data_IF_752978195078
#
_entry.id   IF_752978195078
#
_cell.length_a   1.000
_cell.length_b   1.000
_cell.length_c   1.000
_cell.angle_alpha   90.00
_cell.angle_beta   90.00
_cell.angle_gamma   90.00
#
_symmetry.space_group_name_H-M   'P 1'
#
loop_
_entity.id
_entity.type
_entity.pdbx_description
1 polymer ?
#
# COMPACT_ATOMS: atom_id res chain seq x y z
N UNK A 1 -5.43 6.21 16.64
CA UNK A 1 -4.06 6.37 17.00
C UNK A 1 -3.74 4.99 17.67
N UNK A 2 -4.03 4.73 18.46
CA UNK A 2 -4.07 3.60 18.81
C UNK A 2 -3.24 2.62 18.27
N UNK A 3 -4.22 1.69 17.45
CA UNK A 3 -3.67 1.00 16.84
C UNK A 3 -2.63 1.59 15.44
N UNK A 4 -2.54 2.70 15.07
CA UNK A 4 -1.48 2.64 14.27
C UNK A 4 -0.26 3.24 15.17
N UNK A 5 0.08 2.94 16.65
CA UNK A 5 1.13 3.26 17.34
C UNK A 5 1.80 1.55 17.54
N UNK A 6 0.57 1.04 17.39
CA UNK A 6 0.64 -1.37 17.54
C UNK A 6 1.33 -1.59 16.17
N UNK A 7 0.55 -1.31 15.30
CA UNK A 7 1.13 -1.67 13.88
C UNK A 7 2.47 -1.10 13.12
N UNK A 8 2.68 0.07 13.93
CA UNK A 8 4.15 0.36 14.08
C UNK A 8 5.09 0.04 14.29
N UNK A 9 4.85 -0.41 15.76
CA UNK A 9 5.98 -1.31 16.40
C UNK A 9 6.04 -2.59 15.49
N UNK A 10 5.16 -3.23 15.77
CA UNK A 10 5.11 -4.49 15.24
C UNK A 10 5.69 -4.73 13.84
N UNK A 11 5.23 -4.16 12.61
CA UNK A 11 5.44 -4.08 11.31
C UNK A 11 7.17 -3.43 11.24
N UNK A 12 7.47 -2.18 11.81
CA UNK A 12 8.62 -1.36 11.95
C UNK A 12 9.54 -1.59 12.83
N UNK A 13 9.09 -1.95 14.28
CA UNK A 13 9.97 -2.55 15.02
C UNK A 13 10.08 -0.95 16.04
N UNK A 14 9.83 -0.02 16.07
CA UNK A 14 9.20 1.73 16.11
C UNK A 14 8.20 2.37 16.05
N UNK A 15 7.95 3.13 17.01
CA UNK A 15 6.83 3.97 16.69
C UNK A 15 7.68 5.32 15.83
N UNK A 16 6.62 5.86 14.76
CA UNK A 16 6.76 7.23 13.83
C UNK A 16 6.31 8.27 14.25
N UNK A 17 6.89 9.20 14.53
CA UNK A 17 5.95 10.65 14.88
C UNK A 17 5.25 11.15 13.53
N UNK A 18 4.69 12.02 14.10
CA UNK A 18 3.33 12.09 12.81
C UNK A 18 4.06 13.10 11.90
N UNK A 19 4.83 14.10 12.53
CA UNK A 19 6.10 14.88 11.42
C UNK A 19 7.19 14.20 10.78
N UNK A 20 7.35 13.20 11.01
CA UNK A 20 7.99 12.28 10.29
C UNK A 20 7.27 11.97 9.13
N UNK A 21 5.87 11.25 9.58
CA UNK A 21 5.03 11.07 8.28
C UNK A 21 4.23 11.58 7.39
N UNK A 22 4.05 12.86 8.17
CA UNK A 22 3.96 14.12 6.88
C UNK A 22 5.27 14.86 6.30
N UNK A 23 6.21 14.64 6.81
CA UNK A 23 7.48 14.97 6.23
C UNK A 23 7.63 14.24 5.08
N UNK A 24 7.84 12.98 5.17
CA UNK A 24 7.71 11.90 4.15
C UNK A 24 6.75 11.98 2.96
N UNK A 25 5.58 12.46 3.31
CA UNK A 25 4.67 12.33 2.71
C UNK A 25 4.84 13.46 1.46
N UNK A 26 4.71 15.13 2.45
CA UNK A 26 5.20 16.34 1.08
C UNK A 26 6.59 16.16 0.94
N UNK A 27 7.35 15.69 0.69
CA UNK A 27 8.91 15.27 0.10
C UNK A 27 8.46 14.65 -1.00
N UNK A 28 7.37 13.61 -1.07
CA UNK A 28 7.05 12.66 -2.39
C UNK A 28 6.48 13.52 -3.49
N UNK A 29 7.56 13.26 -4.61
CA UNK A 29 7.48 14.04 -5.63
C UNK A 29 6.42 12.88 -7.68
N UNK A 30 6.12 13.40 -8.13
CA UNK A 30 5.62 12.92 -9.34
C UNK A 30 6.63 12.00 -9.75
N UNK A 31 7.80 12.28 -10.31
CA UNK A 31 9.06 11.57 -10.23
C UNK A 31 9.28 10.16 -9.42
N UNK A 32 9.42 10.61 -8.19
CA UNK A 32 9.44 9.12 -7.50
C UNK A 32 8.35 8.19 -7.35
N UNK A 33 6.99 8.84 -7.80
CA UNK A 33 6.11 8.24 -7.76
C UNK A 33 6.37 7.23 -8.91
N UNK A 34 6.45 7.71 -10.52
CA UNK A 34 6.67 7.42 -11.19
C UNK A 34 7.69 6.19 -11.70
N UNK A 35 8.91 6.60 -10.92
CA UNK A 35 9.84 5.72 -10.75
C UNK A 35 9.32 4.66 -9.77
N UNK A 36 9.04 4.60 -9.09
CA UNK A 36 8.80 3.36 -8.05
C UNK A 36 7.89 2.79 -9.21
N UNK A 37 6.46 2.66 -9.49
CA UNK A 37 5.73 1.92 -10.84
C UNK A 37 6.63 1.41 -11.76
N UNK A 38 7.82 2.43 -12.67
CA UNK A 38 8.02 1.91 -13.48
C UNK A 38 8.82 0.42 -13.00
N UNK A 39 9.80 0.71 -11.78
CA UNK A 39 10.44 -0.08 -11.07
C UNK A 39 9.69 -1.51 -10.42
N UNK A 40 8.16 -1.24 -10.08
CA UNK A 40 7.90 -2.27 -9.30
C UNK A 40 6.26 -2.72 -10.25
N UNK A 41 6.56 -3.19 -11.64
CA UNK A 41 5.18 -3.52 -12.45
C UNK A 41 4.45 -4.50 -11.44
N UNK A 42 2.88 -4.18 -11.56
CA UNK A 42 1.77 -4.76 -11.23
C UNK A 42 1.83 -6.11 -12.06
N UNK A 43 2.19 -7.34 -11.79
CA UNK A 43 2.30 -8.45 -11.95
C UNK A 43 0.55 -9.40 -11.85
N UNK A 44 0.89 -10.74 -11.34
CA UNK A 44 -0.05 -11.33 -11.24
C UNK A 44 -1.04 -11.28 -10.44
N UNK A 45 -2.54 -11.04 -11.15
CA UNK A 45 -3.51 -10.51 -10.28
C UNK A 45 -4.36 -11.27 -9.67
N UNK A 46 -4.72 -11.28 -8.30
CA UNK A 46 -5.30 -12.22 -7.43
C UNK A 46 -7.00 -11.70 -7.76
N UNK A 47 -7.64 -12.40 -8.43
CA UNK A 47 -9.26 -11.90 -8.73
C UNK A 47 -10.01 -12.74 -7.80
N UNK A 48 -10.86 -12.66 -6.34
CA UNK A 48 -11.84 -13.62 -6.31
C UNK A 48 -12.96 -12.69 -6.02
N UNK A 49 -14.01 -14.04 -6.20
CA UNK A 49 -15.46 -13.58 -6.10
C UNK A 49 -16.04 -14.36 -5.39
N UNK A 50 -17.42 -13.94 -4.45
CA UNK A 50 -18.03 -14.64 -3.49
C UNK A 50 -19.41 -14.18 -3.80
N UNK A 51 -20.11 -15.23 -3.89
CA UNK A 51 -21.65 -14.99 -4.12
C UNK A 51 -21.97 -15.76 -4.79
N UNK A 52 -23.80 -16.08 -5.16
CA UNK A 52 -24.78 -17.70 -6.00
C UNK A 52 -25.09 -17.49 -7.41
N UNK A 53 -24.10 -16.45 -8.04
CA UNK A 53 -24.27 -16.30 -9.59
C UNK A 53 -22.41 -16.71 -9.60
N UNK A 54 -23.22 -17.71 -10.86
CA UNK A 54 -21.44 -18.06 -10.91
C UNK A 54 -20.75 -16.45 -12.29
N UNK A 55 -19.56 -16.59 -12.12
CA UNK A 55 -18.26 -15.50 -12.70
C UNK A 55 -18.23 -16.28 -14.17
N UNK A 56 -18.48 -15.45 -15.01
CA UNK A 56 -17.52 -16.00 -16.18
C UNK A 56 -16.46 -15.32 -16.36
N UNK A 57 -15.59 -15.76 -16.82
CA UNK A 57 -14.35 -15.35 -16.98
C UNK A 57 -13.91 -15.15 -18.82
N UNK A 58 -13.79 -14.02 -19.38
CA UNK A 58 -13.57 -14.50 -20.85
C UNK A 58 -12.20 -14.05 -21.05
N UNK A 59 -11.43 -14.96 -21.63
CA UNK A 59 -9.87 -14.78 -22.36
C UNK A 59 -10.18 -14.06 -23.37
#
# INVERSE_FOLDING_TARGET
RAGAIGGDYYVLGRVRSLDEIKNKIEATSVDSVLGFLRSNAFGDFTVVTIGPKKVKIKK
#
